data_IF_596902188117
#
_entry.id   IF_596902188117
#
_cell.length_a   1.000
_cell.length_b   1.000
_cell.length_c   1.000
_cell.angle_alpha   90.00
_cell.angle_beta   90.00
_cell.angle_gamma   90.00
#
_symmetry.space_group_name_H-M   'P 1'
#
loop_
_entity.id
_entity.type
_entity.pdbx_description
1 polymer ?
#
# COMPACT_ATOMS: atom_id res chain seq x y z
N UNK A 1 2.44 -51.00 -5.23
CA UNK A 1 3.95 -50.79 -5.05
C UNK A 1 3.86 -48.77 -4.41
N UNK A 2 3.98 -48.84 -3.32
CA UNK A 2 3.89 -47.60 -2.28
C UNK A 2 5.20 -46.81 -2.67
N UNK A 3 4.60 -45.89 -3.80
CA UNK A 3 6.22 -44.91 -3.92
C UNK A 3 6.22 -43.88 -2.82
N UNK A 4 7.30 -44.14 -2.28
CA UNK A 4 7.90 -43.39 -0.91
C UNK A 4 8.61 -42.19 -1.97
N UNK A 5 8.34 -40.67 -1.02
CA UNK A 5 7.91 -39.31 -2.10
C UNK A 5 9.34 -39.65 -2.42
N UNK A 6 10.19 -38.94 -2.98
CA UNK A 6 11.81 -38.29 -3.01
C UNK A 6 12.09 -37.47 -2.18
N UNK A 7 12.72 -37.88 -0.87
CA UNK A 7 13.40 -36.44 -0.06
C UNK A 7 13.98 -35.61 -0.39
N UNK A 8 12.92 -34.36 -0.32
CA UNK A 8 13.46 -33.06 -0.69
C UNK A 8 15.19 -32.66 -0.67
N UNK A 9 15.83 -32.65 -1.85
CA UNK A 9 17.35 -32.55 -1.74
C UNK A 9 17.21 -30.70 -0.88
N UNK A 10 16.30 -30.06 -0.93
CA UNK A 10 16.62 -28.53 -0.29
C UNK A 10 16.04 -28.99 1.30
N UNK A 11 15.26 -29.84 2.05
CA UNK A 11 14.96 -29.96 3.41
C UNK A 11 16.25 -29.73 4.56
N UNK A 12 15.85 -29.10 5.81
CA UNK A 12 16.87 -28.40 5.83
C UNK A 12 17.93 -27.27 5.55
N UNK A 13 17.51 -26.81 4.24
CA UNK A 13 18.38 -25.44 4.02
C UNK A 13 17.72 -24.64 4.18
N UNK A 14 17.95 -23.21 4.79
CA UNK A 14 17.30 -22.04 4.81
C UNK A 14 16.59 -22.07 4.17
N UNK A 15 15.41 -21.22 4.28
CA UNK A 15 14.30 -20.59 3.53
C UNK A 15 14.92 -19.03 2.68
N UNK A 16 15.41 -19.63 1.37
CA UNK A 16 16.03 -18.21 0.91
C UNK A 16 15.07 -17.21 0.34
N UNK A 17 14.04 -18.22 0.14
CA UNK A 17 13.06 -16.98 -0.36
C UNK A 17 12.46 -16.19 0.86
N UNK A 18 12.90 -14.75 1.02
CA UNK A 18 12.56 -13.90 2.69
C UNK A 18 10.66 -14.06 2.44
N UNK A 19 10.42 -14.17 3.81
CA UNK A 19 8.84 -14.03 4.32
C UNK A 19 8.07 -12.99 3.38
N UNK A 20 6.90 -13.46 3.22
CA UNK A 20 6.37 -11.88 2.48
C UNK A 20 5.77 -11.12 3.09
N UNK A 21 6.00 -9.92 2.72
CA UNK A 21 5.74 -8.47 3.50
C UNK A 21 4.02 -8.99 4.04
N UNK A 22 4.01 -8.01 5.18
CA UNK A 22 2.19 -7.93 6.24
C UNK A 22 1.52 -7.12 4.96
N UNK A 23 0.58 -7.94 5.10
CA UNK A 23 -0.97 -7.27 4.30
C UNK A 23 -1.37 -5.87 5.06
N UNK A 24 -1.79 -5.38 3.90
CA UNK A 24 -2.50 -3.98 4.08
C UNK A 24 -3.82 -4.40 4.33
N UNK A 25 -4.05 -3.92 5.52
CA UNK A 25 -5.42 -4.06 6.49
C UNK A 25 -6.26 -2.77 6.19
N UNK A 26 -7.09 -2.79 5.79
CA UNK A 26 -8.28 -1.33 5.83
C UNK A 26 -9.22 -1.00 7.08
N UNK A 27 -9.48 0.17 7.58
CA UNK A 27 -9.90 -0.11 8.57
C UNK A 27 -10.59 1.77 8.56
N UNK A 28 -11.82 1.69 8.80
CA UNK A 28 -12.15 2.92 8.95
C UNK A 28 -12.13 4.00 9.69
N UNK A 29 -11.81 5.33 9.09
CA UNK A 29 -10.79 6.29 9.89
C UNK A 29 -11.71 6.71 11.00
N UNK A 30 -13.32 7.06 11.17
CA UNK A 30 -14.02 7.04 12.27
C UNK A 30 -13.26 6.45 13.52
N UNK A 31 -12.89 5.10 13.64
CA UNK A 31 -12.42 4.65 14.87
C UNK A 31 -10.98 4.84 15.25
N UNK A 32 -10.47 6.04 14.78
CA UNK A 32 -8.97 5.59 14.65
C UNK A 32 -8.86 7.11 15.18
N UNK A 33 -7.42 7.46 15.51
CA UNK A 33 -7.20 8.63 16.43
C UNK A 33 -6.27 9.14 15.93
N UNK A 34 -4.99 8.50 15.36
CA UNK A 34 -3.55 9.03 14.68
C UNK A 34 -4.20 8.73 13.04
N UNK A 35 -4.29 9.79 13.07
CA UNK A 35 -4.32 9.96 11.31
C UNK A 35 -3.46 10.60 10.43
N UNK A 36 -2.88 11.46 11.31
CA UNK A 36 -1.94 12.27 10.94
C UNK A 36 -0.51 11.54 9.68
N UNK A 37 -0.75 11.58 8.87
CA UNK A 37 0.72 11.24 7.85
C UNK A 37 -0.43 9.66 7.45
N UNK A 38 -1.09 9.31 7.44
CA UNK A 38 -1.66 8.05 7.23
C UNK A 38 -2.01 7.97 5.61
N UNK A 39 -1.31 6.83 4.97
CA UNK A 39 -2.28 7.21 3.66
C UNK A 39 -3.75 6.13 3.98
N UNK A 40 -4.52 6.87 3.13
CA UNK A 40 -6.14 6.97 3.40
C UNK A 40 -6.76 6.24 1.96
N UNK A 41 -7.63 5.91 1.88
CA UNK A 41 -8.88 5.57 0.91
C UNK A 41 -10.06 6.26 1.20
N UNK A 42 -10.56 6.96 0.08
CA UNK A 42 -11.78 7.96 -0.04
C UNK A 42 -12.76 7.21 -0.98
N UNK A 43 -13.72 7.10 0.05
CA UNK A 43 -15.17 6.71 -0.59
C UNK A 43 -15.60 7.81 -1.79
N UNK A 44 -15.92 7.56 -2.99
CA UNK A 44 -16.90 8.87 -3.60
C UNK A 44 -17.94 7.98 -3.96
N UNK A 45 -19.25 8.09 -3.73
CA UNK A 45 -20.28 7.45 -4.63
C UNK A 45 -20.86 7.12 -6.01
N UNK A 46 -20.89 6.41 -6.26
CA UNK A 46 -21.08 5.93 -8.29
C UNK A 46 -19.49 6.24 -7.92
N UNK A 47 -18.36 6.88 -7.98
CA UNK A 47 -16.88 6.55 -8.72
C UNK A 47 -16.09 5.64 -8.12
N UNK A 48 -16.70 5.13 -7.02
CA UNK A 48 -15.45 3.82 -5.96
C UNK A 48 -14.23 4.65 -5.15
N UNK A 49 -13.61 4.22 -4.68
CA UNK A 49 -12.65 4.57 -4.26
C UNK A 49 -11.21 5.08 -4.66
N UNK A 50 -11.12 6.07 -3.90
CA UNK A 50 -9.72 6.77 -4.56
C UNK A 50 -8.25 6.61 -3.24
N UNK A 51 -7.80 6.22 -4.15
CA UNK A 51 -6.40 5.61 -3.31
C UNK A 51 -4.96 7.20 -3.81
N UNK A 52 -3.66 7.21 -3.24
CA UNK A 52 -2.99 8.00 -3.15
C UNK A 52 -2.93 9.03 -2.44
N UNK A 53 -3.58 9.05 -1.13
CA UNK A 53 -4.32 10.22 -0.48
C UNK A 53 -3.39 10.14 0.98
N UNK A 54 -2.83 11.19 1.63
CA UNK A 54 -2.81 11.04 2.71
C UNK A 54 -3.77 11.84 3.72
N UNK A 55 -4.30 11.84 5.24
CA UNK A 55 -4.85 12.18 5.87
C UNK A 55 -4.00 13.30 7.15
N UNK A 56 -4.67 14.49 7.47
CA UNK A 56 -4.80 14.99 8.72
C UNK A 56 -5.47 15.04 9.71
N UNK A 57 -4.79 15.40 10.90
CA UNK A 57 -5.79 15.19 12.09
C UNK A 57 -6.97 15.45 11.77
N UNK A 58 -7.79 14.76 12.09
CA UNK A 58 -9.12 14.92 12.33
C UNK A 58 -9.70 16.25 12.91
N UNK A 59 -10.75 16.43 12.19
CA UNK A 59 -11.64 17.98 12.46
C UNK A 59 -13.04 17.80 12.88
N UNK A 60 -13.58 18.39 14.33
CA UNK A 60 -15.04 18.16 14.91
C UNK A 60 -15.65 19.43 13.95
N UNK A 61 -16.24 19.56 13.74
CA UNK A 61 -17.28 20.78 13.33
C UNK A 61 -18.65 20.61 13.13
N UNK A 62 -19.20 20.87 14.68
CA UNK A 62 -20.36 20.50 15.01
C UNK A 62 -20.94 19.09 15.73
N UNK A 63 -21.77 18.37 14.98
CA UNK A 63 -21.93 17.07 15.55
C UNK A 63 -20.69 16.32 14.68
N UNK A 64 -20.31 16.75 13.48
CA UNK A 64 -19.66 15.63 12.51
C UNK A 64 -18.32 15.98 12.21
N UNK A 65 -17.29 14.68 12.26
CA UNK A 65 -16.27 14.70 12.36
C UNK A 65 -16.10 14.58 10.89
N UNK A 66 -14.96 15.13 10.93
CA UNK A 66 -13.81 15.07 9.26
C UNK A 66 -12.85 14.97 9.18
N UNK A 67 -12.32 14.65 8.20
CA UNK A 67 -10.90 14.51 7.75
C UNK A 67 -10.20 14.78 6.78
N UNK A 68 -9.30 16.50 6.58
CA UNK A 68 -8.46 16.72 5.93
C UNK A 68 -8.03 15.65 5.11
N UNK A 69 -7.74 15.65 4.00
CA UNK A 69 -7.18 14.76 2.91
C UNK A 69 -6.67 15.15 1.80
N UNK A 70 -5.02 15.04 1.66
CA UNK A 70 -4.09 15.44 0.71
C UNK A 70 -4.02 14.38 -0.57
N UNK A 71 -3.28 14.92 -1.68
CA UNK A 71 -3.21 14.10 -2.68
C UNK A 71 -1.65 13.60 -1.94
N UNK A 72 -1.16 12.29 -2.02
CA UNK A 72 0.13 12.04 -1.62
C UNK A 72 1.58 12.90 -2.01
N UNK A 73 1.33 13.60 -3.40
CA UNK A 73 2.02 14.26 -4.12
C UNK A 73 1.94 15.81 -3.28
N UNK A 74 0.83 15.91 -2.80
CA UNK A 74 0.78 17.78 -2.60
C UNK A 74 1.52 17.58 -0.85
N UNK A 75 0.74 16.23 -0.31
CA UNK A 75 1.23 16.04 1.15
C UNK A 75 3.10 15.85 1.47
N UNK A 76 3.81 15.07 0.33
CA UNK A 76 5.09 15.27 0.63
C UNK A 76 5.81 16.49 0.37
N UNK A 77 5.47 17.34 -0.82
CA UNK A 77 5.39 19.06 -1.20
C UNK A 77 5.60 19.58 0.44
N UNK A 78 4.12 19.63 0.79
CA UNK A 78 3.87 20.74 1.55
C UNK A 78 4.92 20.50 2.86
N UNK A 79 5.54 18.43 3.47
CA UNK A 79 6.16 18.33 4.24
C UNK A 79 7.45 18.85 4.19
N UNK A 80 8.18 18.45 2.71
CA UNK A 80 9.41 18.60 2.25
C UNK A 80 9.81 20.64 2.32
N UNK A 81 8.64 21.30 2.08
CA UNK A 81 8.79 22.68 1.93
C UNK A 81 8.33 23.20 3.21
N UNK A 82 7.85 22.85 3.90
CA UNK A 82 7.43 23.77 5.27
C UNK A 82 6.17 24.83 4.79
N UNK A 83 5.55 24.11 3.62
CA UNK A 83 4.37 24.89 3.29
C UNK A 83 2.98 24.87 3.87
N UNK A 84 2.05 25.21 4.63
CA UNK A 84 0.95 24.74 4.49
C UNK A 84 -0.26 24.87 3.27
N UNK A 85 -0.64 23.68 2.92
CA UNK A 85 -1.58 23.30 1.74
C UNK A 85 -3.32 22.95 2.43
N UNK A 86 -3.93 23.64 1.60
CA UNK A 86 -5.26 23.38 1.69
C UNK A 86 -5.92 21.91 1.21
N UNK A 87 -6.11 21.48 2.47
CA UNK A 87 -6.55 19.74 2.51
C UNK A 87 -8.16 19.74 2.43
N UNK A 88 -8.68 19.41 1.82
CA UNK A 88 -10.37 19.11 1.41
C UNK A 88 -10.79 18.43 2.84
N UNK A 89 -12.13 18.96 3.42
CA UNK A 89 -12.43 18.05 4.58
C UNK A 89 -13.45 17.06 3.96
N UNK A 90 -13.02 15.83 4.14
CA UNK A 90 -14.09 14.74 3.77
C UNK A 90 -14.74 13.89 5.43
N UNK A 91 -16.06 13.95 5.09
CA UNK A 91 -16.69 12.97 6.19
C UNK A 91 -16.16 11.90 6.59
N UNK A 92 -16.03 11.77 7.99
CA UNK A 92 -14.68 10.55 8.52
C UNK A 92 -15.50 9.08 8.54
N UNK A 93 -16.91 9.17 7.82
CA UNK A 93 -17.77 7.86 7.25
C UNK A 93 -17.11 7.67 6.14
N UNK A 94 -16.63 7.91 5.09
CA UNK A 94 -15.77 7.90 3.90
C UNK A 94 -14.51 8.06 3.83
N UNK A 95 -13.79 7.80 5.10
CA UNK A 95 -12.42 8.17 5.29
C UNK A 95 -11.92 6.44 5.27
N UNK A 96 -10.99 5.55 5.03
CA UNK A 96 -10.30 4.36 5.32
C UNK A 96 -9.38 4.38 5.37
N UNK A 97 -8.89 3.62 6.42
CA UNK A 97 -7.38 3.88 6.72
C UNK A 97 -6.33 2.75 6.28
N UNK A 98 -4.95 2.22 5.35
CA UNK A 98 -4.07 1.87 5.23
C UNK A 98 -3.62 1.66 6.77
N UNK A 99 -3.35 0.30 6.94
CA UNK A 99 -2.37 -0.03 8.47
C UNK A 99 -1.92 -1.88 7.65
N UNK A 100 -0.55 -2.00 8.85
CA UNK A 100 -0.33 -2.95 8.49
C UNK A 100 -0.85 -4.19 9.47
N UNK A 101 -1.37 -5.19 8.49
CA UNK A 101 -1.89 -6.61 9.59
C UNK A 101 -0.49 -7.51 9.94
N UNK A 102 -1.25 -8.52 10.73
CA UNK A 102 -0.52 -9.54 10.99
C UNK A 102 -0.30 -10.64 10.09
N UNK A 103 1.86 -10.77 10.40
CA UNK A 103 2.09 -11.82 9.25
C UNK A 103 0.37 -13.59 9.28
N UNK A 104 0.05 -14.00 10.48
CA UNK A 104 -0.60 -14.64 10.46
C UNK A 104 -2.28 -14.71 9.75
N UNK A 105 -2.43 -13.33 9.35
CA UNK A 105 -3.61 -12.96 8.74
C UNK A 105 -3.97 -14.04 7.52
N UNK A 106 -2.83 -14.70 6.99
CA UNK A 106 -2.88 -14.90 5.41
C UNK A 106 -2.90 -16.28 4.94
N UNK A 107 -1.90 -17.22 6.17
CA UNK A 107 -2.16 -18.51 6.48
C UNK A 107 -4.16 -19.33 6.78
N UNK A 108 -4.73 -18.53 7.15
CA UNK A 108 -6.08 -18.74 7.55
C UNK A 108 -7.27 -18.02 6.33
N UNK A 109 -7.02 -18.44 5.20
CA UNK A 109 -7.91 -18.50 3.97
C UNK A 109 -8.89 -17.46 4.52
N UNK A 110 -8.58 -15.79 5.02
CA UNK A 110 -9.70 -15.23 5.35
C UNK A 110 -10.95 -15.05 4.57
N UNK A 111 -12.04 -15.98 6.08
CA UNK A 111 -13.22 -15.64 5.64
C UNK A 111 -13.67 -14.13 4.73
N UNK A 112 -14.41 -14.14 3.66
CA UNK A 112 -14.87 -12.88 2.70
C UNK A 112 -15.54 -11.70 4.26
N UNK A 113 -15.31 -11.15 4.08
CA UNK A 113 -16.24 -10.39 5.32
C UNK A 113 -17.25 -10.69 4.72
N UNK A 114 -18.61 -10.71 5.61
CA UNK A 114 -19.37 -11.27 4.93
C UNK A 114 -20.24 -9.87 4.56
N UNK A 115 -20.93 -10.00 3.19
CA UNK A 115 -21.30 -8.94 2.47
C UNK A 115 -22.47 -8.23 3.63
N UNK A 116 -22.96 -7.40 3.86
CA UNK A 116 -23.86 -6.95 4.73
C UNK A 116 -25.03 -7.20 3.37
N UNK A 117 -26.17 -7.44 3.77
CA UNK A 117 -27.34 -7.64 2.74
C UNK A 117 -27.95 -6.62 2.06
N UNK A 118 -27.85 -7.18 0.50
CA UNK A 118 -27.79 -5.83 -0.72
C UNK A 118 -28.88 -5.19 -0.20
N UNK A 119 -28.15 -4.09 0.02
CA UNK A 119 -29.38 -2.70 0.32
C UNK A 119 -30.56 -2.28 -1.21
N UNK A 120 -31.16 -1.39 -0.70
CA UNK A 120 -32.18 -0.85 -1.75
C UNK A 120 -31.17 -0.37 -2.61
N UNK A 121 -32.07 0.17 -3.69
CA UNK A 121 -31.42 0.77 -5.07
C UNK A 121 -30.83 2.51 -4.67
N UNK A 122 -31.47 2.72 -3.73
CA UNK A 122 -30.95 4.31 -2.61
C UNK A 122 -29.77 3.94 -1.78
N UNK A 123 -29.88 2.95 -1.20
CA UNK A 123 -28.66 2.84 -0.36
C UNK A 123 -27.52 2.69 -1.25
N UNK A 124 -27.46 1.81 -2.44
CA UNK A 124 -26.45 1.64 -3.33
C UNK A 124 -26.27 2.81 -3.74
N UNK A 125 -26.70 4.35 -4.23
CA UNK A 125 -26.36 5.14 -4.49
C UNK A 125 -25.40 5.89 -3.52
N UNK A 126 -25.60 5.32 -1.94
CA UNK A 126 -25.15 6.27 -0.91
C UNK A 126 -24.42 5.38 -0.03
N UNK A 127 -24.23 4.51 0.17
CA UNK A 127 -23.17 3.44 0.65
C UNK A 127 -22.39 2.85 -0.29
N UNK A 128 -21.04 2.80 0.06
CA UNK A 128 -19.63 2.23 -0.84
C UNK A 128 -19.23 0.88 0.04
N UNK A 129 -19.24 -0.21 -0.59
CA UNK A 129 -18.75 -1.68 -0.18
C UNK A 129 -17.49 -1.02 0.68
N UNK A 130 -17.45 -1.11 1.90
CA UNK A 130 -15.63 -1.25 2.49
C UNK A 130 -14.62 -2.56 1.76
N UNK A 131 -13.51 -1.21 1.21
CA UNK A 131 -12.57 -1.20 0.73
C UNK A 131 -11.87 -3.06 0.87
N UNK A 132 -11.73 -3.55 0.09
CA UNK A 132 -10.54 -4.84 0.72
C UNK A 132 -9.38 -4.49 0.76
N UNK A 133 -8.89 -5.86 1.80
CA UNK A 133 -7.59 -5.86 2.36
C UNK A 133 -6.63 -6.54 1.11
N UNK A 134 -5.46 -5.62 1.36
CA UNK A 134 -4.68 -6.35 0.08
C UNK A 134 -3.20 -6.40 0.29
N UNK A 135 -2.67 -8.31 -0.24
CA UNK A 135 -1.81 -8.58 -0.08
C UNK A 135 -0.75 -8.26 -1.03
N UNK A 136 0.45 -7.99 -0.59
CA UNK A 136 1.18 -7.44 -1.33
C UNK A 136 1.76 -8.71 -2.58
N UNK A 137 2.13 -8.32 -4.19
CA UNK A 137 2.49 -9.36 -4.83
C UNK A 137 4.07 -9.15 -5.12
N UNK A 138 4.48 -10.62 -5.71
CA UNK A 138 5.24 -10.79 -5.70
C UNK A 138 5.86 -9.95 -6.78
N UNK A 139 7.36 -9.12 -7.07
CA UNK A 139 8.01 -8.06 -8.32
C UNK A 139 7.57 -9.34 -9.64
N UNK A 140 7.83 -10.67 -9.34
CA UNK A 140 8.29 -11.42 -10.39
C UNK A 140 6.71 -11.92 -11.19
N UNK A 141 5.74 -11.85 -10.50
CA UNK A 141 4.18 -11.86 -10.91
C UNK A 141 3.40 -11.14 -10.73
N UNK A 142 4.26 -9.72 -11.71
CA UNK A 142 3.43 -8.71 -11.74
C UNK A 142 3.28 -7.90 -13.29
N UNK A 143 2.47 -7.52 -14.15
CA UNK A 143 2.58 -6.96 -15.69
C UNK A 143 3.08 -5.92 -15.61
N UNK A 144 3.41 -5.30 -14.58
CA UNK A 144 3.81 -3.63 -14.82
C UNK A 144 4.83 -3.43 -13.55
N UNK A 145 5.89 -2.51 -13.01
CA UNK A 145 6.54 -2.26 -11.66
C UNK A 145 6.60 -0.95 -11.66
N UNK A 146 7.63 -0.10 -12.61
CA UNK A 146 7.40 1.20 -13.12
C UNK A 146 6.21 1.85 -12.60
N UNK A 147 6.67 3.07 -11.03
CA UNK A 147 6.06 3.78 -10.66
C UNK A 147 4.95 3.31 -9.71
N UNK A 148 5.12 2.02 -9.40
CA UNK A 148 3.90 1.25 -8.36
C UNK A 148 4.90 1.77 -6.91
N UNK A 149 3.83 1.34 -6.04
CA UNK A 149 4.76 1.17 -4.82
C UNK A 149 5.08 -0.08 -4.52
N UNK A 150 6.77 0.05 -3.79
CA UNK A 150 6.76 -1.99 -3.42
C UNK A 150 7.64 -1.74 -2.00
N UNK A 151 7.20 -2.83 -1.59
CA UNK A 151 7.64 -3.39 -0.17
C UNK A 151 9.37 -3.94 -0.86
N UNK A 152 10.18 -3.69 -0.06
CA UNK A 152 11.74 -4.37 -0.26
C UNK A 152 11.33 -5.04 1.37
N UNK A 153 11.86 -6.48 0.94
CA UNK A 153 12.24 -7.28 2.93
C UNK A 153 13.59 -7.96 2.26
N UNK A 154 14.25 -7.87 3.05
CA UNK A 154 15.75 -8.29 3.52
C UNK A 154 15.89 -8.82 5.06
N UNK A 155 16.48 -9.69 5.33
CA UNK A 155 17.08 -10.25 6.69
C UNK A 155 15.67 -9.67 7.84
N UNK A 156 14.61 -9.99 7.81
CA UNK A 156 13.14 -9.68 8.18
C UNK A 156 12.96 -8.35 8.46
N UNK A 157 13.68 -7.34 7.66
CA UNK A 157 13.03 -6.05 7.70
C UNK A 157 12.44 -6.05 6.73
N UNK A 158 11.09 -5.42 6.64
CA UNK A 158 10.29 -4.45 5.74
C UNK A 158 10.74 -2.79 5.67
N UNK A 159 10.99 -2.71 4.66
CA UNK A 159 11.03 -1.36 4.33
C UNK A 159 10.00 -1.15 3.10
N UNK A 160 9.17 0.00 3.53
CA UNK A 160 8.30 0.65 2.76
C UNK A 160 8.67 1.92 2.47
N UNK A 161 7.77 2.95 1.70
CA UNK A 161 7.40 3.96 1.55
C UNK A 161 8.55 4.09 0.30
N UNK A 162 8.75 2.95 -0.45
CA UNK A 162 9.56 2.97 -1.95
C UNK A 162 8.70 2.71 -3.00
N UNK A 163 9.15 3.52 -3.98
CA UNK A 163 8.81 3.47 -5.78
C UNK A 163 9.61 2.85 -6.43
N UNK A 164 9.37 2.10 -7.52
CA UNK A 164 9.90 1.58 -8.49
C UNK A 164 9.95 2.50 -9.41
N UNK A 165 11.43 2.88 -9.89
CA UNK A 165 11.56 4.12 -10.88
C UNK A 165 11.80 3.14 -12.23
N UNK A 166 11.94 1.94 -12.60
CA UNK A 166 12.12 1.12 -13.94
C UNK A 166 11.07 0.13 -13.30
N UNK A 167 11.41 -0.64 -14.40
CA UNK A 167 10.43 -2.36 -15.17
C UNK A 167 11.61 -2.76 -14.43
N UNK A 168 11.45 -3.73 -14.35
CA UNK A 168 12.70 -5.17 -14.15
C UNK A 168 13.68 -5.01 -15.88
N UNK A 169 14.28 -5.33 -15.23
CA UNK A 169 15.91 -5.37 -16.37
C UNK A 169 16.72 -6.03 -15.44
N UNK A 170 18.19 -7.05 -16.45
CA UNK A 170 19.11 -7.13 -15.92
C UNK A 170 20.10 -6.46 -15.64
N UNK A 171 20.55 -6.35 -14.59
CA UNK A 171 21.77 -5.83 -13.90
C UNK A 171 23.35 -5.79 -15.00
N UNK A 172 24.42 -5.01 -14.29
CA UNK A 172 25.37 -5.70 -15.35
C UNK A 172 26.08 -6.88 -14.67
N UNK A 173 25.49 -7.46 -13.35
CA UNK A 173 26.10 -8.59 -13.20
C UNK A 173 25.50 -9.40 -13.53
N UNK A 174 24.25 -9.53 -14.04
CA UNK A 174 23.50 -10.50 -14.58
C UNK A 174 22.38 -11.11 -13.53
N UNK A 175 22.42 -10.30 -12.61
CA UNK A 175 21.24 -10.47 -11.86
C UNK A 175 19.90 -9.46 -12.06
N UNK A 176 18.53 -9.78 -11.60
CA UNK A 176 17.52 -9.72 -12.00
C UNK A 176 16.91 -8.72 -11.59
N UNK A 177 17.01 -7.02 -11.68
CA UNK A 177 16.51 -6.21 -10.66
C UNK A 177 15.61 -5.09 -10.87
N UNK A 178 15.08 -4.44 -10.03
CA UNK A 178 14.64 -2.96 -10.46
C UNK A 178 15.01 -1.89 -9.21
N UNK A 179 15.10 -0.77 -10.18
CA UNK A 179 15.65 0.20 -9.22
C UNK A 179 14.29 1.20 -8.74
N UNK A 180 14.65 1.20 -7.13
CA UNK A 180 13.64 1.94 -6.68
C UNK A 180 14.15 3.02 -5.74
N UNK A 181 13.43 3.99 -5.25
CA UNK A 181 13.27 5.16 -4.66
C UNK A 181 12.74 5.11 -3.30
N UNK A 182 12.75 5.91 -2.50
CA UNK A 182 12.04 6.62 -1.59
C UNK A 182 10.83 7.21 -2.38
N UNK A 183 9.85 7.03 -1.39
CA UNK A 183 8.69 7.91 -2.17
C UNK A 183 8.55 9.38 -2.05
N UNK A 184 9.16 10.10 -0.84
CA UNK A 184 9.75 11.14 -1.24
C UNK A 184 10.28 12.05 -2.49
N UNK A 185 11.29 11.25 -2.42
CA UNK A 185 12.48 11.67 -3.76
C UNK A 185 11.85 11.20 -4.96
N UNK A 186 10.70 10.52 -4.79
CA UNK A 186 9.66 10.10 -6.70
C UNK A 186 8.81 11.25 -6.52
N UNK A 187 8.29 12.13 -5.54
CA UNK A 187 7.36 12.77 -5.72
C UNK A 187 8.13 14.22 -5.94
N UNK A 188 8.96 14.56 -5.09
CA UNK A 188 10.55 15.18 -5.21
C UNK A 188 10.46 15.63 -6.83
N UNK A 189 11.15 14.57 -7.47
CA UNK A 189 11.24 14.59 -9.17
C UNK A 189 9.80 15.19 -9.93
N UNK A 190 8.66 15.20 -9.53
CA UNK A 190 7.85 15.87 -10.44
C UNK A 190 7.79 16.77 -10.44
N UNK A 191 7.82 17.81 -8.78
CA UNK A 191 7.86 18.78 -8.67
C UNK A 191 9.38 19.93 -9.29
N UNK A 192 10.87 19.35 -8.76
CA UNK A 192 11.95 19.52 -8.91
C UNK A 192 12.72 19.40 -10.44
N UNK A 193 11.99 18.27 -11.18
CA UNK A 193 12.68 17.61 -12.43
C UNK A 193 14.28 17.32 -12.03
N UNK A 194 14.36 16.92 -11.16
CA UNK A 194 15.75 16.14 -11.10
C UNK A 194 15.64 15.01 -10.15
N UNK A 195 16.55 13.98 -11.45
CA UNK A 195 15.98 12.58 -10.94
C UNK A 195 16.21 12.23 -9.45
N UNK A 196 15.22 11.31 -8.75
CA UNK A 196 15.73 10.48 -7.77
C UNK A 196 16.73 10.17 -7.24
N UNK A 197 18.00 10.04 -6.50
CA UNK A 197 18.63 9.02 -6.20
C UNK A 197 18.20 7.50 -5.99
N UNK A 198 18.57 6.57 -6.82
CA UNK A 198 17.93 4.90 -7.03
C UNK A 198 18.92 4.29 -6.34
N UNK A 199 18.13 3.08 -5.86
CA UNK A 199 18.81 1.65 -5.32
C UNK A 199 18.82 0.51 -6.51
N UNK A 200 19.45 -0.40 -6.92
CA UNK A 200 19.03 -1.34 -7.27
C UNK A 200 19.12 -2.76 -6.04
N UNK A 201 17.93 -3.20 -6.16
CA UNK A 201 17.24 -4.43 -5.73
C UNK A 201 16.69 -5.15 -6.23
N UNK A 202 17.02 -6.70 -6.19
CA UNK A 202 17.06 -7.99 -7.13
C UNK A 202 15.38 -8.47 -6.56
N UNK A 203 15.06 -8.45 -7.95
CA UNK A 203 13.54 -8.73 -7.67
C UNK A 203 12.53 -9.76 -6.83
N UNK A 204 13.54 -10.75 -6.01
CA UNK A 204 13.38 -11.55 -5.25
C UNK A 204 12.86 -11.23 -3.84
N UNK A 205 13.53 -10.05 -3.72
CA UNK A 205 13.11 -9.28 -2.39
C UNK A 205 12.25 -8.16 -3.03
N UNK A 206 11.45 -8.25 -3.44
CA UNK A 206 10.66 -7.31 -3.90
C UNK A 206 9.21 -7.70 -3.68
N UNK A 207 8.11 -6.72 -3.39
CA UNK A 207 6.50 -6.88 -3.50
C UNK A 207 6.24 -5.70 -3.92
N UNK A 208 4.79 -5.52 -4.76
CA UNK A 208 3.95 -4.94 -5.38
C UNK A 208 3.21 -4.43 -4.07
N UNK A 209 2.77 -3.10 -3.44
CA UNK A 209 1.72 -3.16 -2.62
C UNK A 209 0.11 -2.98 -3.39
#
# INVERSE_FOLDING_TARGET
MSHDPLPDPFAGQPDWAPAPPRPIVIAAAANRVDLRGRRVLVGLPGLGWRGDLRADERVVQGSRTYVPVLAEHEWYRAEAEQIEVFAPLVPAERVWVETLGEVSVWDAGTPPIPRPARPDVISRLVSLDAPTHRAPVPVVEADAVAGRRVVQVADAIERRDLRAVTEVYTSNDGDICVRVTAELDWYRWAWSGRPPTTLEVPVHLLWIE
#
